data_IF_612021845792
#
_entry.id   IF_612021845792
#
_cell.length_a   1.000
_cell.length_b   1.000
_cell.length_c   1.000
_cell.angle_alpha   90.00
_cell.angle_beta   90.00
_cell.angle_gamma   90.00
#
_symmetry.space_group_name_H-M   'P 1'
#
loop_
_entity.id
_entity.type
_entity.pdbx_description
1 polymer ?
#
# COMPACT_ATOMS: atom_id res chain seq x y z
N UNK A 1 -14.39 6.33 -22.77
CA UNK A 1 -13.46 8.15 -22.45
C UNK A 1 -13.12 8.66 -23.53
N UNK A 2 -13.17 9.72 -23.72
CA UNK A 2 -12.38 10.86 -24.76
C UNK A 2 -11.27 10.97 -24.80
N UNK A 3 -10.45 11.66 -25.32
CA UNK A 3 -8.78 12.23 -24.76
C UNK A 3 -8.95 13.00 -23.81
N UNK A 4 -10.01 14.12 -24.04
CA UNK A 4 -10.42 15.13 -22.90
C UNK A 4 -10.69 14.80 -21.80
N UNK A 5 -11.26 13.91 -21.65
CA UNK A 5 -12.08 13.11 -20.38
C UNK A 5 -10.82 12.23 -19.21
N UNK A 6 -9.99 11.54 -19.95
CA UNK A 6 -8.90 10.50 -19.43
C UNK A 6 -8.26 12.04 -19.04
N UNK A 7 -7.17 13.14 -19.31
CA UNK A 7 -6.50 13.90 -19.43
C UNK A 7 -7.64 14.17 -18.03
N UNK A 8 -8.37 14.55 -17.90
CA UNK A 8 -8.87 15.22 -16.29
C UNK A 8 -8.80 14.41 -15.27
N UNK A 9 -8.80 13.39 -15.52
CA UNK A 9 -9.05 12.38 -14.43
C UNK A 9 -8.14 11.70 -14.23
N UNK A 10 -7.01 11.80 -14.86
CA UNK A 10 -5.53 11.20 -14.57
C UNK A 10 -5.31 12.81 -13.91
N UNK A 11 -5.35 13.98 -14.73
CA UNK A 11 -4.95 15.44 -13.29
C UNK A 11 -5.59 15.76 -11.91
N UNK A 12 -6.70 15.32 -12.37
CA UNK A 12 -7.51 15.21 -10.70
C UNK A 12 -6.82 14.12 -9.81
N UNK A 13 -6.45 12.80 -10.28
CA UNK A 13 -5.38 11.65 -9.59
C UNK A 13 -4.41 12.84 -8.94
N UNK A 14 -3.80 13.16 -9.90
CA UNK A 14 -2.60 13.58 -9.61
C UNK A 14 -2.43 14.83 -8.81
N UNK A 15 -3.62 15.37 -8.31
CA UNK A 15 -3.61 16.61 -7.37
C UNK A 15 -3.28 15.82 -6.24
N UNK A 16 -3.43 13.99 -5.93
CA UNK A 16 -3.38 13.39 -4.41
C UNK A 16 -2.66 12.75 -4.31
N UNK A 17 -1.87 11.55 -5.39
CA UNK A 17 -0.91 10.67 -5.86
C UNK A 17 -0.09 11.14 -7.06
N UNK A 18 1.52 10.31 -6.59
CA UNK A 18 2.24 10.07 -7.43
C UNK A 18 2.15 9.33 -8.98
N UNK A 19 1.41 10.33 -9.64
CA UNK A 19 1.10 9.68 -11.18
C UNK A 19 2.58 9.45 -12.52
N UNK A 20 3.77 10.06 -11.38
CA UNK A 20 4.63 10.52 -12.99
C UNK A 20 5.48 10.00 -13.29
N UNK A 21 5.82 7.97 -12.45
CA UNK A 21 6.31 7.00 -12.98
C UNK A 21 5.28 5.67 -13.50
N UNK A 22 4.27 5.93 -13.66
CA UNK A 22 2.94 5.41 -13.89
C UNK A 22 2.24 5.57 -15.07
N UNK A 23 2.56 4.79 -15.98
CA UNK A 23 1.81 4.47 -16.83
C UNK A 23 -0.25 3.94 -16.20
N UNK A 24 -1.55 4.49 -16.44
CA UNK A 24 -2.48 3.95 -15.63
C UNK A 24 -2.84 3.87 -16.95
N UNK A 25 -3.82 2.66 -17.16
CA UNK A 25 -5.14 2.19 -18.32
C UNK A 25 -6.35 2.97 -17.29
N UNK A 26 -7.10 2.96 -18.56
CA UNK A 26 -8.27 3.83 -18.41
C UNK A 26 -8.89 2.82 -16.79
N UNK A 27 -9.54 1.70 -16.99
CA UNK A 27 -9.72 1.28 -15.74
C UNK A 27 -9.05 1.46 -14.23
N UNK A 28 -7.83 1.67 -14.32
CA UNK A 28 -6.69 1.31 -13.40
C UNK A 28 -6.85 3.22 -12.92
N UNK A 29 -6.97 3.76 -13.81
CA UNK A 29 -7.92 5.24 -13.10
C UNK A 29 -8.99 5.54 -12.48
N UNK A 30 -9.95 4.56 -13.23
CA UNK A 30 -11.15 4.99 -12.75
C UNK A 30 -10.91 4.16 -11.64
N UNK A 31 -10.60 3.38 -10.80
CA UNK A 31 -10.22 2.85 -9.25
C UNK A 31 -9.43 3.49 -9.19
N UNK A 32 -8.69 4.19 -9.20
CA UNK A 32 -7.50 5.51 -8.61
C UNK A 32 -8.97 6.58 -8.00
N UNK A 33 -9.41 7.11 -9.26
CA UNK A 33 -10.41 7.90 -8.95
C UNK A 33 -11.64 7.66 -7.33
N UNK A 34 -12.46 6.22 -7.88
CA UNK A 34 -13.23 5.75 -6.99
C UNK A 34 -12.79 5.40 -5.82
N UNK A 35 -11.07 5.68 -5.26
CA UNK A 35 -10.54 5.10 -4.33
C UNK A 35 -10.23 6.47 -3.30
N UNK A 36 -10.17 7.76 -4.61
CA UNK A 36 -10.04 9.33 -3.89
C UNK A 36 -11.00 9.80 -3.43
N UNK A 37 -12.21 9.54 -4.35
CA UNK A 37 -13.77 10.52 -4.10
C UNK A 37 -14.20 9.21 -2.82
N UNK A 38 -14.18 8.42 -2.31
CA UNK A 38 -14.21 7.65 -1.28
C UNK A 38 -13.28 7.53 -0.08
N UNK A 39 -12.52 7.90 -0.09
CA UNK A 39 -11.22 7.85 0.63
C UNK A 39 -11.24 7.99 2.07
N UNK A 40 -12.22 9.21 2.37
CA UNK A 40 -12.98 9.48 3.66
C UNK A 40 -13.30 8.66 4.49
N UNK A 41 -14.87 8.07 3.23
CA UNK A 41 -16.06 7.12 3.99
C UNK A 41 -15.33 5.85 4.18
N UNK A 42 -14.84 5.53 3.20
CA UNK A 42 -14.22 3.98 3.02
C UNK A 42 -13.12 3.48 3.75
N UNK A 43 -12.18 4.32 3.61
CA UNK A 43 -10.39 3.70 3.95
C UNK A 43 -10.00 4.49 5.01
N UNK A 44 -10.03 5.99 5.19
CA UNK A 44 -9.28 6.25 5.99
C UNK A 44 -9.73 5.88 7.50
N UNK A 45 -8.82 5.80 7.99
CA UNK A 45 -8.00 5.27 9.77
C UNK A 45 -8.80 3.82 9.59
N UNK A 46 -8.75 3.29 8.54
CA UNK A 46 -8.16 1.41 8.67
C UNK A 46 -7.19 1.31 8.69
N UNK A 47 -7.39 0.54 9.50
CA UNK A 47 -5.85 -0.55 9.64
C UNK A 47 -6.08 -2.03 9.66
N UNK A 48 -4.84 -3.18 8.23
CA UNK A 48 -5.04 -4.03 8.33
C UNK A 48 -3.61 -4.46 9.13
N UNK A 49 -3.67 -5.94 9.75
CA UNK A 49 -2.06 -6.03 10.61
C UNK A 49 -2.27 -7.80 9.75
N UNK A 50 -0.95 -7.96 8.95
CA UNK A 50 -0.71 -9.44 8.79
C UNK A 50 0.66 -9.84 9.51
N UNK A 51 0.53 -10.48 10.30
CA UNK A 51 1.36 -11.47 11.21
C UNK A 51 1.85 -12.73 10.20
N UNK A 52 3.06 -12.92 10.06
CA UNK A 52 3.52 -14.44 9.59
C UNK A 52 4.36 -15.05 10.79
N UNK A 53 4.55 -16.37 10.88
CA UNK A 53 5.96 -16.88 11.01
C UNK A 53 6.60 -18.14 10.58
N UNK A 54 7.95 -18.06 9.88
CA UNK A 54 8.44 -18.99 9.09
C UNK A 54 9.89 -19.68 9.89
N UNK A 55 10.58 -20.22 8.77
CA UNK A 55 11.91 -20.74 9.72
C UNK A 55 12.72 -20.40 8.46
N UNK A 56 13.82 -19.38 8.42
CA UNK A 56 14.59 -19.28 7.57
C UNK A 56 16.20 -19.82 8.21
N UNK A 57 17.51 -19.48 6.98
CA UNK A 57 18.90 -19.96 7.36
C UNK A 57 19.78 -18.90 7.29
N UNK A 58 20.78 -18.54 7.78
CA UNK A 58 21.55 -17.61 7.86
C UNK A 58 23.19 -18.11 8.08
N UNK A 59 24.33 -17.64 7.61
CA UNK A 59 25.54 -18.14 8.21
C UNK A 59 25.41 -18.55 9.39
N UNK A 60 24.68 -18.37 10.53
CA UNK A 60 25.18 -18.74 11.99
C UNK A 60 24.04 -19.93 12.36
N UNK A 61 23.30 -20.37 11.08
CA UNK A 61 22.16 -21.40 11.24
C UNK A 61 20.57 -20.86 11.03
N UNK A 62 19.88 -22.01 11.83
CA UNK A 62 18.19 -21.74 11.70
C UNK A 62 17.78 -20.71 12.19
N UNK A 63 16.93 -19.91 12.33
CA UNK A 63 16.26 -19.06 12.69
C UNK A 63 14.93 -18.77 12.32
N UNK A 64 13.73 -18.35 13.62
CA UNK A 64 12.51 -18.60 12.91
C UNK A 64 11.97 -16.44 13.49
N UNK A 65 11.66 -16.29 12.12
CA UNK A 65 11.54 -15.11 12.07
C UNK A 65 9.59 -15.24 12.31
N UNK A 66 9.26 -14.12 13.30
CA UNK A 66 8.29 -13.39 13.44
C UNK A 66 8.04 -12.20 12.88
N UNK A 67 7.33 -12.09 12.02
CA UNK A 67 7.07 -10.68 11.44
C UNK A 67 5.93 -10.17 11.08
N UNK A 68 5.33 -8.83 11.22
CA UNK A 68 4.16 -8.22 11.11
C UNK A 68 4.46 -7.43 10.17
N UNK A 69 3.18 -7.24 9.25
CA UNK A 69 3.16 -5.84 8.17
C UNK A 69 1.79 -5.46 8.40
N UNK A 70 1.85 -3.73 9.03
CA UNK A 70 0.47 -3.04 9.57
C UNK A 70 0.61 -2.15 8.17
N UNK A 71 -0.74 -2.01 7.81
CA UNK A 71 -1.29 -0.88 6.38
C UNK A 71 -2.38 -0.17 7.14
N UNK A 72 -2.22 0.87 7.26
CA UNK A 72 -2.85 2.16 7.89
C UNK A 72 -3.05 3.26 6.71
N UNK A 73 -4.50 3.07 6.40
CA UNK A 73 -5.25 4.18 5.89
C UNK A 73 -4.52 5.65 6.26
N UNK A 74 -3.95 6.70 6.17
CA UNK A 74 -3.86 7.86 6.79
C UNK A 74 -4.71 8.92 6.78
N UNK A 75 -4.52 9.96 7.44
CA UNK A 75 -5.12 11.13 7.29
C UNK A 75 -5.72 11.90 5.95
N UNK A 76 -3.98 11.82 5.07
CA UNK A 76 -4.05 12.00 3.68
C UNK A 76 -4.39 11.48 3.27
N UNK A 77 -4.90 11.61 2.03
CA UNK A 77 -4.48 10.11 0.89
C UNK A 77 -3.24 9.37 0.58
N UNK A 78 -3.71 8.28 1.06
CA UNK A 78 -2.17 7.23 1.11
C UNK A 78 -2.43 6.23 2.23
N UNK A 79 -1.30 5.71 2.00
CA UNK A 79 -1.16 4.12 3.21
C UNK A 79 0.17 4.57 3.62
N UNK A 80 0.32 4.53 5.18
CA UNK A 80 1.68 3.84 5.85
C UNK A 80 1.49 2.74 6.10
N UNK A 81 2.70 2.12 5.61
CA UNK A 81 3.42 0.89 6.01
C UNK A 81 4.06 0.57 7.18
N UNK A 82 3.76 -0.02 7.76
CA UNK A 82 4.92 -0.36 9.11
C UNK A 82 5.25 -1.73 8.82
N UNK A 83 6.50 -2.43 9.07
CA UNK A 83 6.93 -3.91 8.65
C UNK A 83 7.74 -3.69 10.29
N UNK A 84 7.59 -4.92 10.91
CA UNK A 84 8.41 -5.35 11.90
C UNK A 84 8.86 -7.00 11.67
N UNK A 85 9.97 -7.12 12.42
CA UNK A 85 10.57 -8.99 12.50
C UNK A 85 11.34 -8.72 13.95
N UNK A 86 10.89 -10.07 14.26
CA UNK A 86 11.18 -10.16 15.41
C UNK A 86 12.23 -11.98 15.40
N UNK A 87 13.34 -11.99 15.29
CA UNK A 87 14.16 -13.30 15.18
C UNK A 87 14.10 -13.69 16.39
N UNK A 88 14.27 -15.51 16.89
CA UNK A 88 14.71 -15.69 17.52
C UNK A 88 15.73 -15.64 18.44
N UNK A 89 16.64 -15.81 17.44
CA UNK A 89 18.13 -15.53 17.87
C UNK A 89 18.63 -13.97 18.53
N UNK A 90 17.57 -13.02 18.63
CA UNK A 90 17.25 -11.83 19.12
C UNK A 90 17.49 -10.73 18.02
N UNK A 91 17.51 -11.32 16.63
CA UNK A 91 17.56 -10.11 15.45
C UNK A 91 16.14 -9.14 15.51
N UNK A 92 15.91 -8.17 15.40
CA UNK A 92 14.84 -7.65 15.36
C UNK A 92 14.94 -6.21 14.05
N UNK A 93 14.14 -5.74 13.40
CA UNK A 93 13.90 -4.55 12.87
C UNK A 93 12.57 -4.22 12.45
N UNK A 94 12.77 -3.04 12.06
CA UNK A 94 11.45 -2.00 11.80
C UNK A 94 11.63 -1.29 10.72
N UNK A 95 10.38 -0.68 9.78
CA UNK A 95 11.06 0.17 8.86
C UNK A 95 9.44 0.36 8.55
N UNK A 96 9.45 1.79 8.58
CA UNK A 96 7.77 2.35 7.95
C UNK A 96 8.25 3.21 6.92
N UNK A 97 7.23 2.87 5.65
CA UNK A 97 7.09 3.99 4.72
C UNK A 97 5.75 4.42 4.24
N UNK A 98 6.04 5.46 3.85
CA UNK A 98 4.77 6.07 3.29
C UNK A 98 4.18 5.83 1.91
N UNK A 99 3.09 5.48 1.61
CA UNK A 99 2.94 5.14 -0.01
C UNK A 99 1.66 6.02 -0.16
N UNK A 100 2.56 6.91 -1.68
CA UNK A 100 1.59 8.06 -2.08
C UNK A 100 1.65 7.88 -3.57
N UNK A 101 2.43 6.63 -4.15
CA UNK A 101 2.17 6.28 -5.37
C UNK A 101 1.20 5.54 -6.15
N UNK A 102 0.98 5.66 -7.13
CA UNK A 102 -0.67 5.18 -7.49
C UNK A 102 -0.55 3.71 -7.84
N UNK A 103 0.81 3.51 -8.29
CA UNK A 103 1.01 2.28 -8.27
C UNK A 103 1.20 0.89 -7.35
N UNK A 104 1.61 1.51 -6.27
CA UNK A 104 1.76 0.78 -5.26
C UNK A 104 0.41 1.02 -4.21
N UNK A 105 -0.74 1.99 -4.50
CA UNK A 105 -1.73 1.83 -3.89
C UNK A 105 -2.69 0.67 -4.77
N UNK A 106 -2.35 1.23 -6.10
CA UNK A 106 -3.62 -0.03 -6.81
C UNK A 106 -2.56 -1.44 -6.47
N UNK A 107 -2.26 -1.84 -6.11
CA UNK A 107 -1.33 -3.18 -5.62
C UNK A 107 -1.68 -3.42 -4.10
N UNK A 108 -1.75 -2.78 -3.39
CA UNK A 108 -2.70 -2.87 -2.29
C UNK A 108 -4.25 -2.88 -1.93
N UNK A 109 -4.81 -1.98 -2.98
CA UNK A 109 -6.47 -1.98 -3.03
C UNK A 109 -6.50 -3.65 -3.58
N UNK A 110 -5.51 -4.31 -4.32
CA UNK A 110 -6.00 -5.63 -4.87
C UNK A 110 -5.51 -6.51 -3.99
N UNK A 111 -5.14 -6.53 -2.87
CA UNK A 111 -5.05 -7.06 -1.82
C UNK A 111 -6.18 -6.65 -1.41
N UNK A 112 -6.50 -5.38 -0.60
CA UNK A 112 -7.31 -6.05 0.40
C UNK A 112 -8.97 -6.14 -0.58
N UNK A 113 -9.17 -6.28 -1.47
CA UNK A 113 -10.55 -6.70 -2.56
C UNK A 113 -10.77 -7.92 -2.16
N UNK A 114 -9.34 -8.65 -1.76
CA UNK A 114 -9.33 -10.13 -2.00
C UNK A 114 -9.76 -10.93 -0.50
N UNK A 115 -9.68 -9.87 0.57
CA UNK A 115 -10.51 -10.25 1.77
C UNK A 115 -11.75 -10.25 1.88
#
# INVERSE_FOLDING_TARGET
MDRNEKKRLRDSIGEHLDISKTRLTDEEANVLSDFIDNYDSTYKGKTDTRSRTYDGWSSDGKYTRRESRTETFTDDIGIREEYEYHDDDGQTGHHTQEIKDARSILNKLKGWRNV
#
